data_IF_882042925355
#
_entry.id   IF_882042925355
#
_cell.length_a   1.000
_cell.length_b   1.000
_cell.length_c   1.000
_cell.angle_alpha   90.00
_cell.angle_beta   90.00
_cell.angle_gamma   90.00
#
_symmetry.space_group_name_H-M   'P 1'
#
loop_
_entity.id
_entity.type
_entity.pdbx_description
1 polymer ?
#
# COMPACT_ATOMS: atom_id res chain seq x y z
N UNK A 1 22.32 -10.55 -15.22
CA UNK A 1 22.59 -11.76 -14.60
C UNK A 1 22.16 -11.82 -13.42
N UNK A 2 22.62 -10.73 -12.22
CA UNK A 2 22.14 -10.58 -10.77
C UNK A 2 20.53 -10.03 -11.15
N UNK A 3 19.97 -9.31 -12.35
CA UNK A 3 18.32 -9.15 -11.93
C UNK A 3 17.72 -9.91 -12.39
N UNK A 4 18.01 -11.24 -13.25
CA UNK A 4 17.31 -12.02 -13.82
C UNK A 4 17.19 -13.66 -12.90
N UNK A 5 18.66 -13.51 -12.06
CA UNK A 5 18.34 -14.67 -10.17
C UNK A 5 17.60 -13.83 -9.61
N UNK A 6 17.36 -12.95 -9.46
CA UNK A 6 17.10 -11.68 -8.75
C UNK A 6 15.00 -11.97 -8.50
N UNK A 7 14.88 -11.67 -10.54
CA UNK A 7 13.83 -12.09 -10.64
C UNK A 7 12.90 -13.57 -10.52
N UNK A 8 13.96 -14.42 -10.63
CA UNK A 8 13.46 -15.80 -10.54
C UNK A 8 12.50 -16.19 -8.80
N UNK A 9 14.04 -15.87 -7.72
CA UNK A 9 13.64 -16.07 -6.83
C UNK A 9 12.65 -15.43 -6.25
N UNK A 10 12.46 -14.20 -6.30
CA UNK A 10 11.00 -13.46 -6.52
C UNK A 10 10.17 -13.60 -6.72
N UNK A 11 9.99 -14.04 -8.02
CA UNK A 11 8.43 -14.69 -8.14
C UNK A 11 7.99 -15.75 -7.59
N UNK A 12 9.55 -17.32 -7.60
CA UNK A 12 9.49 -18.36 -6.65
C UNK A 12 8.65 -17.81 -5.49
N UNK A 13 9.27 -16.82 -4.65
CA UNK A 13 8.75 -16.39 -3.18
C UNK A 13 7.15 -16.29 -3.36
N UNK A 14 6.57 -15.33 -4.40
CA UNK A 14 5.33 -14.92 -4.82
C UNK A 14 4.95 -16.06 -4.89
N UNK A 15 4.83 -16.81 -5.97
CA UNK A 15 4.58 -18.42 -6.41
C UNK A 15 3.79 -18.91 -4.85
N UNK A 16 4.95 -18.99 -4.08
CA UNK A 16 4.50 -20.08 -2.66
C UNK A 16 3.53 -19.43 -1.90
N UNK A 17 3.01 -18.42 -1.62
CA UNK A 17 2.67 -17.35 -1.44
C UNK A 17 1.16 -16.76 -1.52
N UNK A 18 0.72 -17.17 -2.79
CA UNK A 18 0.08 -17.43 -3.24
C UNK A 18 -1.33 -18.56 -3.60
N UNK A 19 -2.26 -17.69 -3.15
CA UNK A 19 -3.61 -19.10 -2.82
C UNK A 19 -4.78 -18.35 -3.64
N UNK A 20 -5.52 -19.43 -3.99
CA UNK A 20 -7.26 -19.10 -4.62
C UNK A 20 -8.09 -19.12 -2.91
N UNK A 21 -8.19 -17.93 -3.17
CA UNK A 21 -9.58 -17.91 -2.12
C UNK A 21 -10.68 -17.38 -2.23
N UNK A 22 -11.83 -17.73 -1.98
CA UNK A 22 -12.76 -17.22 -1.62
C UNK A 22 -13.01 -16.63 -1.00
N UNK A 23 -13.36 -14.71 -1.26
CA UNK A 23 -13.78 -13.54 -0.75
C UNK A 23 -14.84 -13.21 -0.71
N UNK A 24 -15.41 -13.13 0.60
CA UNK A 24 -16.84 -12.58 1.02
C UNK A 24 -16.00 -11.05 1.94
N UNK A 25 -16.83 -10.19 1.46
CA UNK A 25 -16.62 -8.76 1.93
C UNK A 25 -18.21 -8.55 2.80
N UNK A 26 -18.52 -8.02 4.35
CA UNK A 26 -19.60 -8.19 5.02
C UNK A 26 -19.20 -6.33 5.80
N UNK A 27 -20.40 -5.64 5.10
CA UNK A 27 -20.32 -4.07 5.72
C UNK A 27 -21.47 -4.07 6.80
N UNK A 28 -21.36 -3.55 7.66
CA UNK A 28 -22.31 -3.33 8.83
C UNK A 28 -22.17 -1.75 9.19
N UNK A 29 -23.62 -1.05 9.41
CA UNK A 29 -23.60 0.02 10.17
C UNK A 29 -23.99 0.15 11.40
N UNK A 30 -23.88 0.34 12.26
CA UNK A 30 -24.19 0.63 13.74
C UNK A 30 -24.17 2.00 14.48
N UNK A 31 -25.30 2.99 14.49
CA UNK A 31 -25.62 3.77 15.27
C UNK A 31 -24.05 4.77 14.79
N UNK A 32 -23.44 5.19 13.94
CA UNK A 32 -22.40 6.27 13.51
C UNK A 32 -20.54 5.09 13.41
N UNK A 33 -21.26 3.61 13.50
CA UNK A 33 -19.81 3.03 13.30
C UNK A 33 -19.96 2.26 11.94
N UNK A 34 -19.40 2.06 11.75
CA UNK A 34 -18.91 1.31 9.99
C UNK A 34 -17.74 0.28 10.42
N UNK A 35 -18.23 -0.85 10.40
CA UNK A 35 -17.19 -2.09 10.05
C UNK A 35 -17.11 -2.79 8.69
N UNK A 36 -16.19 -2.95 8.53
CA UNK A 36 -15.67 -4.36 7.28
C UNK A 36 -15.01 -5.31 7.33
N UNK A 37 -15.88 -6.78 7.80
CA UNK A 37 -15.13 -7.94 7.51
C UNK A 37 -15.02 -8.41 6.35
N UNK A 38 -13.70 -8.31 5.99
CA UNK A 38 -13.04 -9.24 4.81
C UNK A 38 -13.01 -10.75 4.99
N UNK A 39 -13.74 -11.79 4.48
CA UNK A 39 -13.40 -12.92 5.01
C UNK A 39 -12.50 -14.23 3.91
N UNK A 40 -11.06 -14.41 4.18
CA UNK A 40 -10.69 -15.04 2.82
C UNK A 40 -10.90 -16.68 2.94
N UNK A 41 -11.46 -17.70 2.36
CA UNK A 41 -11.43 -19.43 2.83
C UNK A 41 -10.62 -19.68 1.70
N UNK A 42 -9.77 -20.89 1.96
CA UNK A 42 -9.21 -21.74 1.12
C UNK A 42 -8.23 -22.71 2.17
N UNK A 43 -8.86 -24.09 1.25
CA UNK A 43 -8.28 -25.15 2.25
C UNK A 43 -6.76 -25.12 2.11
N UNK A 44 -6.28 -24.80 0.85
CA UNK A 44 -4.51 -24.15 0.91
C UNK A 44 -3.76 -23.59 2.14
N UNK A 45 -5.18 -22.74 3.36
CA UNK A 45 -4.41 -22.00 4.05
C UNK A 45 -4.33 -23.10 5.25
N UNK A 46 -4.52 -24.49 5.46
CA UNK A 46 -4.45 -25.59 6.41
C UNK A 46 -3.05 -25.42 6.89
N UNK A 47 -2.44 -26.07 6.02
CA UNK A 47 -0.87 -25.64 6.27
C UNK A 47 -0.10 -24.70 6.27
N UNK A 48 0.19 -24.11 6.03
CA UNK A 48 0.86 -22.94 6.53
C UNK A 48 0.07 -21.88 7.82
N UNK A 49 -1.22 -21.85 8.09
CA UNK A 49 -2.29 -21.07 8.64
C UNK A 49 -2.69 -21.58 10.04
N UNK A 50 -2.86 -22.88 9.69
CA UNK A 50 -3.56 -23.95 10.85
C UNK A 50 -4.82 -23.91 10.50
N UNK A 51 -5.40 -22.85 9.81
CA UNK A 51 -6.93 -22.72 9.61
C UNK A 51 -7.11 -22.47 8.10
N UNK A 52 -8.68 -22.92 7.89
CA UNK A 52 -9.17 -22.92 6.38
C UNK A 52 -9.66 -21.07 6.09
N UNK A 53 -9.61 -20.48 6.84
CA UNK A 53 -10.20 -18.88 7.14
C UNK A 53 -9.40 -18.07 7.19
N UNK A 54 -9.42 -17.04 6.73
CA UNK A 54 -8.61 -15.72 7.50
C UNK A 54 -9.54 -14.78 7.84
N UNK A 55 -9.59 -13.69 8.29
CA UNK A 55 -10.80 -12.52 8.70
C UNK A 55 -9.62 -11.37 9.04
N UNK A 56 -9.92 -9.96 8.00
CA UNK A 56 -9.66 -9.17 8.20
C UNK A 56 -10.63 -8.03 8.84
N UNK A 57 -10.81 -7.23 10.07
CA UNK A 57 -11.87 -6.44 10.51
C UNK A 57 -11.35 -5.22 10.28
N UNK A 58 -11.44 -3.80 9.63
CA UNK A 58 -11.76 -2.55 9.78
C UNK A 58 -12.60 -1.95 10.45
N UNK A 59 -12.81 -0.96 11.01
CA UNK A 59 -13.43 -0.21 11.83
C UNK A 59 -13.48 1.13 11.41
N UNK A 60 -14.65 2.12 10.91
CA UNK A 60 -14.52 3.01 10.33
C UNK A 60 -16.11 3.91 10.98
N UNK A 61 -15.43 5.28 12.10
CA UNK A 61 -16.28 5.89 12.34
C UNK A 61 -17.09 6.77 10.86
N UNK A 62 -18.27 7.17 11.68
CA UNK A 62 -18.98 7.83 10.10
C UNK A 62 -19.92 8.56 10.84
N UNK A 63 -19.73 9.86 10.64
CA UNK A 63 -21.01 11.20 11.24
C UNK A 63 -21.69 11.01 10.76
N UNK A 64 -22.88 9.90 10.65
CA UNK A 64 -24.33 10.32 10.27
C UNK A 64 -25.58 9.73 11.40
N UNK A 65 -26.43 10.20 11.34
CA UNK A 65 -27.68 9.86 12.01
C UNK A 65 -27.84 8.54 13.31
N UNK A 66 -28.09 8.62 14.11
CA UNK A 66 -27.83 7.93 15.18
C UNK A 66 -29.27 7.54 15.22
N UNK A 67 -29.77 5.88 14.89
CA UNK A 67 -31.24 5.34 14.47
C UNK A 67 -31.13 4.58 13.78
N UNK A 68 -29.66 4.34 12.50
CA UNK A 68 -30.03 3.06 11.59
C UNK A 68 -29.03 2.18 11.70
N UNK A 69 -29.32 1.02 11.34
CA UNK A 69 -28.31 -0.36 11.28
C UNK A 69 -28.82 -0.83 9.91
N UNK A 70 -27.45 -1.13 9.25
CA UNK A 70 -27.44 -1.90 7.74
C UNK A 70 -26.25 -2.61 7.87
N UNK A 71 -26.57 -3.65 6.88
CA UNK A 71 -25.52 -4.73 6.64
C UNK A 71 -25.62 -5.05 5.26
N UNK A 72 -24.49 -4.96 4.64
CA UNK A 72 -24.28 -5.45 3.29
C UNK A 72 -23.50 -6.20 3.24
N UNK A 73 -23.88 -7.57 2.26
CA UNK A 73 -22.70 -8.99 2.05
C UNK A 73 -22.64 -8.53 0.44
N UNK A 74 -21.48 -8.40 0.09
CA UNK A 74 -21.18 -8.16 -1.35
C UNK A 74 -21.23 -9.70 -1.77
N UNK A 75 -21.08 -10.01 -2.77
CA UNK A 75 -20.98 -11.50 -3.28
C UNK A 75 -19.53 -11.87 -3.54
N UNK A 76 -19.83 -13.32 -3.20
CA UNK A 76 -18.09 -14.12 -3.10
C UNK A 76 -17.89 -13.77 -4.06
N UNK A 77 -16.57 -13.43 -4.24
CA UNK A 77 -15.51 -14.03 -5.50
C UNK A 77 -14.58 -14.25 -5.63
N UNK A 78 -14.19 -15.22 -6.20
CA UNK A 78 -12.56 -15.93 -6.22
C UNK A 78 -11.44 -15.23 -6.41
N UNK A 79 -10.76 -15.09 -5.92
CA UNK A 79 -9.46 -13.98 -5.82
C UNK A 79 -8.38 -14.97 -5.87
N UNK A 80 -6.95 -14.29 -6.45
CA UNK A 80 -5.39 -14.83 -6.09
C UNK A 80 -5.14 -13.99 -5.42
N UNK A 81 -4.73 -14.22 -4.46
CA UNK A 81 -4.14 -13.44 -2.99
C UNK A 81 -2.70 -13.86 -2.82
N UNK A 82 -1.92 -12.86 -2.42
CA UNK A 82 -0.52 -13.09 -1.52
C UNK A 82 -0.82 -13.18 -0.44
N UNK A 83 -0.37 -14.16 0.22
CA UNK A 83 -0.60 -13.99 2.22
C UNK A 83 0.71 -14.45 2.83
N UNK A 84 1.01 -14.08 3.65
CA UNK A 84 2.31 -14.30 4.71
C UNK A 84 2.51 -14.08 6.33
N UNK A 85 2.50 -15.22 7.37
CA UNK A 85 3.06 -14.75 8.27
C UNK A 85 3.83 -13.41 8.57
N UNK A 86 3.14 -12.27 9.58
CA UNK A 86 4.00 -11.26 9.52
C UNK A 86 5.20 -11.56 10.67
N UNK A 87 5.56 -12.78 10.98
CA UNK A 87 6.73 -13.42 11.25
C UNK A 87 7.86 -13.65 10.24
N UNK A 88 7.29 -13.92 9.18
CA UNK A 88 7.95 -14.47 7.68
C UNK A 88 7.51 -13.65 6.67
N UNK A 89 7.81 -12.34 6.51
CA UNK A 89 7.45 -11.04 5.82
C UNK A 89 8.38 -11.56 4.12
N UNK A 90 7.94 -10.70 3.26
CA UNK A 90 8.61 -10.79 2.17
C UNK A 90 10.30 -10.52 2.30
N UNK A 91 11.08 -11.61 1.81
CA UNK A 91 12.78 -10.94 1.87
C UNK A 91 12.76 -10.04 1.32
N UNK A 92 12.79 -8.70 0.34
CA UNK A 92 13.26 -7.90 -0.14
C UNK A 92 14.73 -7.59 -0.34
N UNK A 93 15.14 -7.27 1.48
CA UNK A 93 16.90 -7.13 1.56
C UNK A 93 17.50 -8.65 1.20
N UNK A 94 17.25 -9.81 1.39
CA UNK A 94 18.06 -11.11 1.30
C UNK A 94 17.75 -11.06 -0.45
N UNK A 95 16.85 -10.82 -1.12
CA UNK A 95 16.93 -10.77 -2.69
C UNK A 95 17.72 -10.10 -3.08
N UNK A 96 17.90 -8.73 -2.40
CA UNK A 96 18.80 -7.56 -2.83
C UNK A 96 18.25 -6.46 -3.25
N UNK A 97 17.14 -6.64 -2.85
CA UNK A 97 16.71 -5.07 -2.83
C UNK A 97 17.06 -4.08 -1.53
N UNK A 98 16.93 -3.07 -2.50
CA UNK A 98 17.91 -1.53 -0.90
C UNK A 98 16.11 -1.17 -0.60
N UNK A 99 14.90 -1.59 -0.73
CA UNK A 99 13.89 -0.77 -0.25
C UNK A 99 12.66 -1.79 -0.14
N UNK A 100 11.70 -1.39 0.57
CA UNK A 100 10.54 -2.58 0.05
C UNK A 100 9.76 -2.49 -1.21
N UNK A 101 9.33 -3.81 -1.38
CA UNK A 101 8.77 -3.71 -2.60
C UNK A 101 7.10 -3.65 -2.75
N UNK A 102 6.79 -3.82 -1.17
CA UNK A 102 5.09 -3.56 -1.27
C UNK A 102 4.84 -3.48 0.03
N UNK A 103 3.54 -2.97 -0.25
CA UNK A 103 2.51 -2.07 0.79
C UNK A 103 1.56 -3.76 1.00
N UNK A 104 1.45 -3.64 2.46
CA UNK A 104 0.79 -4.83 3.16
C UNK A 104 0.04 -4.72 4.09
N UNK A 105 -1.31 -5.72 4.19
CA UNK A 105 -2.57 -5.28 4.83
C UNK A 105 -2.00 -6.10 6.45
N UNK A 106 -1.85 -5.72 7.18
CA UNK A 106 -1.36 -6.49 8.41
C UNK A 106 -2.78 -6.66 9.43
N UNK A 107 -3.06 -8.30 9.61
CA UNK A 107 -4.39 -8.10 10.70
C UNK A 107 -3.75 -9.82 11.08
N UNK A 108 -4.02 -10.04 12.35
CA UNK A 108 -4.09 -11.12 13.00
C UNK A 108 -3.21 -11.88 13.00
N UNK A 109 -1.97 -11.57 12.83
CA UNK A 109 -0.32 -12.10 13.00
C UNK A 109 -0.42 -12.54 11.02
N UNK A 110 -0.94 -12.30 10.13
CA UNK A 110 -1.45 -12.14 8.80
C UNK A 110 -0.71 -10.89 8.15
N UNK A 111 -0.44 -10.76 6.75
CA UNK A 111 0.26 -10.60 6.12
C UNK A 111 -0.71 -10.03 4.93
N UNK A 112 -1.11 -9.44 4.36
CA UNK A 112 -1.77 -9.82 2.32
C UNK A 112 -0.52 -8.45 1.72
N UNK A 113 -0.53 -8.72 1.22
CA UNK A 113 0.00 -8.16 -0.49
C UNK A 113 -0.91 -7.27 -0.80
N UNK A 114 -0.42 -5.63 -1.03
CA UNK A 114 -1.60 -4.92 -1.50
C UNK A 114 -0.73 -4.14 -2.85
N UNK A 115 -0.49 -2.88 -2.61
CA UNK A 115 0.06 -1.70 -3.59
C UNK A 115 1.66 -1.72 -3.26
N UNK A 116 1.90 -1.59 -4.73
CA UNK A 116 3.28 -1.58 -5.14
C UNK A 116 4.06 -0.24 -4.14
N UNK A 117 5.48 -0.39 -3.95
CA UNK A 117 6.06 0.93 -3.38
C UNK A 117 6.53 1.38 -4.82
N UNK A 118 6.40 2.64 -5.30
CA UNK A 118 6.55 3.24 -6.51
C UNK A 118 7.24 4.74 -5.78
N UNK A 119 7.08 5.04 -5.20
CA UNK A 119 8.02 6.51 -4.54
C UNK A 119 8.87 6.35 -3.90
N UNK A 120 10.10 6.68 -3.81
CA UNK A 120 11.59 7.01 -2.89
C UNK A 120 12.07 8.28 -2.40
N UNK A 121 11.82 9.06 -1.32
CA UNK A 121 12.63 9.94 -1.09
C UNK A 121 13.92 9.92 -0.01
N UNK A 122 15.04 10.72 -0.16
CA UNK A 122 16.49 10.01 0.22
C UNK A 122 16.83 12.14 0.59
N UNK A 123 17.84 11.69 1.58
CA UNK A 123 18.26 13.45 2.46
C UNK A 123 17.00 14.10 2.93
N UNK A 124 15.76 13.15 2.92
CA UNK A 124 14.69 13.98 3.92
C UNK A 124 14.30 13.45 5.22
N UNK A 125 13.70 13.44 5.52
CA UNK A 125 12.80 13.17 6.20
C UNK A 125 10.74 12.73 6.08
N UNK A 126 9.65 12.37 6.86
CA UNK A 126 8.96 12.32 6.26
C UNK A 126 7.92 13.48 6.71
N UNK A 127 8.01 14.26 7.59
CA UNK A 127 7.79 15.39 8.06
C UNK A 127 7.72 16.36 6.83
N UNK A 128 8.32 16.43 6.33
CA UNK A 128 9.05 17.35 4.99
C UNK A 128 8.68 16.94 3.71
N UNK A 129 8.73 15.84 3.60
CA UNK A 129 7.99 14.86 2.32
C UNK A 129 6.22 15.41 2.45
N UNK A 130 5.66 15.42 4.11
CA UNK A 130 4.45 15.42 3.95
C UNK A 130 4.05 16.74 3.90
N UNK A 131 4.92 17.69 4.21
CA UNK A 131 4.33 19.13 4.28
C UNK A 131 4.54 19.43 2.62
N UNK A 132 5.47 19.49 1.46
CA UNK A 132 5.61 19.41 0.16
C UNK A 132 4.15 18.96 -0.42
N UNK A 133 3.05 17.76 0.05
CA UNK A 133 1.29 17.70 0.02
C UNK A 133 1.04 18.94 0.35
N UNK A 134 1.56 18.82 1.54
CA UNK A 134 0.36 19.86 2.38
C UNK A 134 -0.25 21.40 1.85
N UNK A 135 1.32 21.63 1.74
CA UNK A 135 1.58 23.40 1.71
C UNK A 135 1.73 23.59 -0.16
N UNK A 136 2.15 22.31 -0.89
CA UNK A 136 2.68 22.67 -1.78
C UNK A 136 1.76 22.23 -3.26
N UNK A 137 0.63 21.26 -2.76
CA UNK A 137 -0.42 20.57 -3.63
C UNK A 137 -1.50 21.00 -3.19
N UNK A 138 -2.57 22.25 -3.66
CA UNK A 138 -3.84 22.66 -3.02
C UNK A 138 -4.42 21.33 -3.46
N UNK A 139 -5.88 21.38 -1.75
CA UNK A 139 -6.29 20.68 -1.81
C UNK A 139 -6.05 19.22 -0.86
N UNK A 140 -4.61 18.81 -1.30
CA UNK A 140 -4.54 17.68 -0.13
C UNK A 140 -4.59 17.85 1.23
N UNK A 141 -5.08 16.65 1.95
CA UNK A 141 -4.94 16.81 3.43
C UNK A 141 -3.62 15.57 4.31
N UNK A 142 -3.77 15.65 5.22
CA UNK A 142 -3.27 14.54 5.96
C UNK A 142 -3.56 14.02 7.03
N UNK A 143 -4.67 14.00 7.70
CA UNK A 143 -5.49 13.66 9.02
C UNK A 143 -6.91 13.69 8.14
N UNK A 144 -7.76 12.74 9.12
CA UNK A 144 -9.34 12.42 8.78
C UNK A 144 -9.65 11.83 7.19
N UNK A 145 -8.13 10.73 6.79
CA UNK A 145 -8.19 10.07 6.12
C UNK A 145 -8.91 9.00 6.25
N UNK A 146 -9.92 8.45 5.14
CA UNK A 146 -10.33 7.06 5.42
C UNK A 146 -9.68 6.49 4.54
N UNK A 147 -9.24 4.93 5.27
CA UNK A 147 -8.16 4.58 4.20
C UNK A 147 -7.79 3.18 5.04
N UNK A 148 -7.67 2.44 4.62
CA UNK A 148 -7.35 0.33 5.27
C UNK A 148 -5.33 1.13 5.65
N UNK A 149 -5.22 0.44 7.03
CA UNK A 149 -4.11 0.35 7.77
C UNK A 149 -3.20 -0.21 7.10
N UNK A 150 -2.29 0.14 5.82
CA UNK A 150 -1.27 -0.60 5.62
C UNK A 150 0.20 -0.34 5.70
N UNK A 151 1.08 -1.39 5.88
CA UNK A 151 2.47 -1.23 6.50
C UNK A 151 3.40 -1.83 5.38
N UNK A 152 4.57 -1.11 5.75
CA UNK A 152 5.92 -1.70 4.82
C UNK A 152 6.59 -2.53 5.94
N UNK A 153 7.41 -3.55 5.42
CA UNK A 153 8.19 -4.09 6.62
C UNK A 153 9.64 -3.29 6.28
N UNK A 154 10.22 -3.09 7.32
CA UNK A 154 11.62 -2.60 7.63
C UNK A 154 12.52 -3.58 8.08
N UNK A 155 13.71 -4.21 7.33
CA UNK A 155 14.24 -5.29 7.56
C UNK A 155 15.90 -4.42 8.13
N UNK A 156 15.62 -2.87 8.67
CA UNK A 156 16.79 -2.64 9.35
C UNK A 156 16.30 -2.60 10.93
N UNK A 157 15.12 -2.61 11.09
CA UNK A 157 14.91 -2.99 12.80
C UNK A 157 13.54 -4.28 12.85
N UNK A 158 13.33 -5.22 11.49
CA UNK A 158 12.51 -6.34 12.13
C UNK A 158 11.25 -5.73 12.51
N UNK A 159 10.55 -4.85 11.87
CA UNK A 159 9.28 -3.76 12.39
C UNK A 159 8.70 -4.03 10.97
N UNK A 160 7.16 -3.89 11.24
CA UNK A 160 6.25 -3.52 10.19
C UNK A 160 5.60 -2.04 10.59
N UNK A 161 6.07 -0.85 9.61
CA UNK A 161 5.91 0.40 9.89
C UNK A 161 4.42 0.78 9.45
N UNK A 162 3.90 1.77 9.91
CA UNK A 162 2.54 1.99 9.23
C UNK A 162 2.47 2.84 8.80
N UNK A 163 1.70 3.47 8.31
CA UNK A 163 1.91 4.69 7.07
C UNK A 163 1.41 5.96 7.73
N UNK A 164 1.73 7.06 7.37
CA UNK A 164 1.55 8.54 7.55
C UNK A 164 0.72 9.51 6.17
N UNK A 165 -0.39 8.84 5.65
CA UNK A 165 -0.53 9.11 4.48
C UNK A 165 -1.25 10.15 4.05
N UNK A 166 -1.13 11.01 2.81
CA UNK A 166 -1.59 12.18 2.51
C UNK A 166 -2.96 11.95 1.35
N UNK A 167 -4.15 12.65 0.83
CA UNK A 167 -4.93 12.41 -0.10
C UNK A 167 -5.14 13.87 -0.45
N UNK A 168 -5.70 13.96 -1.77
CA UNK A 168 -6.26 15.21 -2.27
C UNK A 168 -8.20 15.28 -2.00
N UNK A 169 -8.27 14.43 -0.98
CA UNK A 169 -10.14 14.35 0.16
C UNK A 169 -9.63 13.40 1.01
N UNK A 170 -10.28 13.70 1.99
CA UNK A 170 -10.77 12.59 2.98
C UNK A 170 -11.60 11.57 2.67
N UNK A 171 -12.79 11.13 2.06
CA UNK A 171 -13.55 10.28 1.53
C UNK A 171 -13.37 10.00 0.00
N UNK A 172 -13.05 10.70 -0.88
CA UNK A 172 -12.79 10.32 -2.14
C UNK A 172 -13.61 9.58 -2.54
N UNK A 173 -15.18 10.12 -2.42
CA UNK A 173 -16.19 8.83 -3.01
C UNK A 173 -16.32 8.76 -4.52
N UNK A 174 -15.53 9.71 -4.66
CA UNK A 174 -16.24 10.17 -6.81
C UNK A 174 -14.61 8.91 -7.37
N UNK A 175 -13.13 8.93 -6.16
CA UNK A 175 -12.09 8.71 -6.69
C UNK A 175 -11.22 9.69 -5.93
N UNK A 176 -10.50 9.95 -6.08
CA UNK A 176 -9.31 10.68 -5.45
C UNK A 176 -7.76 10.00 -6.01
N UNK A 177 -6.74 10.68 -5.38
CA UNK A 177 -5.36 10.83 -5.26
C UNK A 177 -5.02 10.21 -4.08
N UNK A 178 -4.07 9.36 -3.67
CA UNK A 178 -3.62 8.85 -2.30
C UNK A 178 -2.19 8.32 -2.27
N UNK A 179 -1.51 8.86 -1.39
CA UNK A 179 0.02 8.34 -1.37
C UNK A 179 0.37 7.83 0.37
N UNK A 180 0.55 6.92 0.36
CA UNK A 180 1.02 6.20 1.64
C UNK A 180 1.91 6.41 2.06
N UNK A 181 2.37 6.86 2.98
CA UNK A 181 4.25 7.55 3.31
C UNK A 181 4.55 7.06 4.46
N UNK A 182 5.79 6.41 4.50
CA UNK A 182 6.61 5.62 5.58
C UNK A 182 7.92 6.12 5.33
N UNK A 183 8.72 6.23 6.83
CA UNK A 183 10.17 6.47 7.39
C UNK A 183 10.67 5.29 7.69
N UNK A 184 11.66 4.81 6.97
CA UNK A 184 12.40 3.35 7.52
C UNK A 184 13.41 3.95 8.34
N UNK A 185 14.01 2.77 9.19
CA UNK A 185 14.87 2.96 10.03
C UNK A 185 16.33 3.87 9.95
N UNK A 186 16.59 3.58 8.39
CA UNK A 186 17.68 4.44 7.84
C UNK A 186 17.74 5.79 7.47
N UNK A 187 16.50 6.62 7.14
CA UNK A 187 15.85 7.61 7.11
C UNK A 187 15.42 7.90 6.26
N UNK A 188 15.74 6.83 5.17
CA UNK A 188 14.45 6.82 3.63
C UNK A 188 13.29 6.90 4.26
N UNK A 189 12.35 7.72 3.56
CA UNK A 189 10.96 7.84 2.97
C UNK A 189 10.57 7.00 1.60
N UNK A 190 9.44 5.93 2.25
CA UNK A 190 9.00 5.68 1.20
C UNK A 190 7.56 5.42 0.76
N UNK A 191 7.07 5.23 -0.20
CA UNK A 191 5.47 5.39 -0.39
C UNK A 191 5.07 4.46 -1.05
N UNK A 192 3.91 4.00 -1.61
CA UNK A 192 3.06 3.79 -2.39
C UNK A 192 1.95 4.97 -2.95
N UNK A 193 1.89 5.29 -4.45
CA UNK A 193 0.92 6.17 -4.69
C UNK A 193 0.01 5.53 -5.51
N UNK A 194 -1.11 5.92 -5.43
CA UNK A 194 -2.35 5.77 -6.40
C UNK A 194 -3.25 6.42 -7.05
N UNK A 195 -4.43 5.88 -7.78
CA UNK A 195 -5.29 6.83 -7.91
C UNK A 195 -6.56 5.93 -7.66
N UNK A 196 -7.56 5.72 -6.84
CA UNK A 196 -8.96 5.29 -6.89
C UNK A 196 -9.42 6.08 -7.48
N UNK A 197 -10.50 4.67 -8.00
CA UNK A 197 -11.91 4.79 -8.65
C UNK A 197 -12.67 5.07 -7.53
N UNK A 198 -14.21 5.42 -8.01
CA UNK A 198 -15.73 6.02 -6.98
C UNK A 198 -15.47 4.22 -6.00
N UNK A 199 -16.20 4.85 -4.44
CA UNK A 199 -16.44 3.70 -3.96
C UNK A 199 -16.92 2.90 -4.24
N UNK A 200 -16.97 1.54 -4.07
CA UNK A 200 -15.79 0.99 -3.44
C UNK A 200 -14.66 1.38 -3.73
N UNK A 201 -13.14 1.93 -2.95
CA UNK A 201 -12.36 2.82 -3.74
C UNK A 201 -11.48 1.23 -3.86
N UNK A 202 -11.21 1.46 -4.93
CA UNK A 202 -10.09 0.03 -5.46
C UNK A 202 -8.66 1.23 -6.49
N UNK A 203 -7.40 0.64 -6.21
CA UNK A 203 -6.27 1.39 -7.02
C UNK A 203 -6.74 1.24 -8.24
N UNK A 204 -6.75 2.55 -9.69
CA UNK A 204 -6.84 2.23 -10.93
C UNK A 204 -5.19 2.65 -11.87
N UNK A 205 -4.81 3.11 -10.95
CA UNK A 205 -3.23 4.08 -11.41
C UNK A 205 -2.29 4.11 -10.62
N UNK A 206 -1.04 3.35 -10.88
CA UNK A 206 0.25 3.69 -10.32
C UNK A 206 0.93 4.84 -11.06
N UNK A 207 1.21 3.66 -12.12
CA UNK A 207 2.12 4.94 -13.00
C UNK A 207 2.15 6.37 -13.48
N UNK A 208 0.31 6.42 -13.92
CA UNK A 208 0.35 7.90 -14.16
C UNK A 208 0.98 8.80 -12.73
N UNK A 209 0.24 8.08 -11.80
CA UNK A 209 0.15 9.34 -10.57
C UNK A 209 1.37 9.58 -10.12
N UNK A 210 2.83 8.23 -10.01
CA UNK A 210 3.79 8.41 -9.82
C UNK A 210 4.44 9.72 -10.44
N UNK A 211 4.02 9.66 -11.82
CA UNK A 211 4.70 10.46 -12.82
C UNK A 211 4.72 11.94 -12.42
N UNK A 212 3.09 12.25 -11.94
CA UNK A 212 2.38 13.06 -11.89
C UNK A 212 3.46 13.78 -9.91
N UNK A 213 3.56 13.16 -9.28
CA UNK A 213 4.18 13.51 -7.87
C UNK A 213 5.89 13.64 -8.38
N UNK A 214 6.41 12.62 -9.52
CA UNK A 214 7.94 13.21 -10.00
C UNK A 214 7.50 14.30 -10.93
N UNK A 215 6.75 15.26 -11.43
CA UNK A 215 7.03 15.77 -11.88
C UNK A 215 6.67 17.77 -11.31
N UNK A 216 5.79 17.44 -10.32
CA UNK A 216 5.69 18.01 -8.82
C UNK A 216 6.85 18.27 -8.35
N UNK A 217 7.30 17.54 -8.34
CA UNK A 217 8.45 17.18 -6.95
C UNK A 217 9.51 18.42 -7.85
N UNK A 218 9.76 17.69 -9.25
CA UNK A 218 10.95 18.48 -10.07
C UNK A 218 10.75 19.84 -10.07
N UNK A 219 9.17 20.60 -9.68
CA UNK A 219 9.03 21.56 -10.17
C UNK A 219 9.55 22.72 -8.96
N UNK A 220 9.88 22.25 -7.90
CA UNK A 220 10.00 22.95 -6.16
C UNK A 220 11.20 23.53 -6.17
N UNK A 221 12.60 22.97 -6.98
CA UNK A 221 13.48 23.31 -7.28
C UNK A 221 14.41 22.90 -5.96
N UNK A 222 13.53 22.40 -4.46
CA UNK A 222 14.48 21.71 -3.39
C UNK A 222 14.73 19.81 -3.69
N UNK A 223 13.82 19.87 -4.63
CA UNK A 223 14.58 17.90 -4.98
C UNK A 223 14.98 17.65 -6.19
N UNK A 224 16.28 17.04 -6.53
CA UNK A 224 16.10 16.33 -7.88
C UNK A 224 15.66 15.14 -8.01
N UNK A 225 14.81 14.58 -8.99
CA UNK A 225 13.56 14.01 -9.83
C UNK A 225 14.72 12.89 -10.49
N UNK A 226 13.86 11.54 -10.43
CA UNK A 226 15.48 10.29 -11.43
C UNK A 226 13.96 9.13 -11.25
N UNK A 227 13.18 9.54 -12.62
CA UNK A 227 12.27 8.70 -12.75
C UNK A 227 12.60 7.42 -12.92
N UNK A 228 11.90 6.18 -12.75
CA UNK A 228 12.31 4.97 -12.66
C UNK A 228 13.52 4.68 -12.48
N UNK A 229 14.11 5.03 -11.25
CA UNK A 229 15.37 4.68 -10.82
C UNK A 229 15.71 3.48 -10.67
N UNK A 230 14.85 3.01 -9.48
CA UNK A 230 15.28 1.85 -8.54
C UNK A 230 13.74 0.86 -8.75
N UNK A 231 14.66 -0.13 -9.01
CA UNK A 231 14.01 -1.85 -9.85
C UNK A 231 13.28 -2.34 -8.44
N UNK A 232 12.49 -2.76 -8.48
CA UNK A 232 11.55 -3.05 -6.77
C UNK A 232 11.39 -4.25 -7.70
N UNK A 233 11.19 -4.76 -8.81
CA UNK A 233 10.42 -6.13 -8.89
C UNK A 233 9.16 -6.00 -8.41
N UNK A 234 8.43 -5.24 -8.50
CA UNK A 234 7.17 -5.07 -8.34
C UNK A 234 5.81 -4.81 -9.41
N UNK A 235 6.06 -5.67 -10.65
CA UNK A 235 5.41 -5.17 -11.27
C UNK A 235 4.18 -5.68 -11.29
N UNK A 236 2.88 -4.40 -12.17
CA UNK A 236 1.33 -5.39 -12.11
C UNK A 236 0.88 -5.38 -13.13
N UNK A 237 0.69 -5.94 -14.00
CA UNK A 237 -0.21 -5.74 -15.37
C UNK A 237 -1.76 -5.67 -15.30
N UNK A 238 -2.13 -5.77 -13.79
CA UNK A 238 -3.77 -5.53 -14.04
C UNK A 238 -4.09 -3.86 -14.07
N UNK A 239 -3.20 -3.28 -12.71
CA UNK A 239 -3.16 -1.99 -12.43
C UNK A 239 -1.58 -1.71 -12.97
N UNK A 240 -1.71 -1.11 -14.21
CA UNK A 240 -0.29 -1.13 -14.59
C UNK A 240 0.89 -0.25 -13.72
N UNK A 241 1.96 -0.72 -13.32
CA UNK A 241 2.90 -0.76 -12.70
C UNK A 241 4.11 -1.75 -13.34
N UNK A 242 4.91 -0.73 -13.26
CA UNK A 242 6.18 -1.38 -14.21
C UNK A 242 7.59 -2.05 -13.37
N UNK A 243 7.44 -1.80 -12.07
CA UNK A 243 8.33 -2.49 -11.55
C UNK A 243 9.53 -2.14 -11.09
N UNK A 244 9.32 -0.62 -10.83
CA UNK A 244 10.62 0.71 -10.37
C UNK A 244 9.58 1.47 -9.99
N UNK A 245 10.48 2.20 -9.22
CA UNK A 245 10.35 3.56 -7.95
C UNK A 245 11.17 4.71 -8.82
N UNK A 246 9.97 5.63 -8.96
CA UNK A 246 11.02 7.29 -9.06
C UNK A 246 12.05 7.80 -7.76
N UNK A 247 13.03 7.69 -8.02
CA UNK A 247 13.98 8.36 -7.08
C UNK A 247 13.69 9.96 -6.44
N UNK A 248 13.63 10.59 -5.47
CA UNK A 248 13.45 12.28 -5.45
C UNK A 248 14.60 11.84 -3.93
N UNK A 249 15.30 13.21 -4.34
CA UNK A 249 16.89 13.60 -3.64
C UNK A 249 16.66 14.95 -3.39
N UNK A 250 16.32 14.98 -2.33
CA UNK A 250 16.43 16.26 -1.65
C UNK A 250 17.73 17.14 -1.02
N UNK A 251 17.92 18.63 -1.78
CA UNK A 251 19.45 19.05 -1.78
C UNK A 251 20.29 18.61 -2.71
N UNK A 252 20.23 17.95 -4.17
CA UNK A 252 20.86 18.06 -4.93
C UNK A 252 21.08 19.47 -5.67
N UNK A 253 22.11 20.29 -5.74
CA UNK A 253 22.24 20.71 -6.90
C UNK A 253 23.61 20.32 -7.36
N UNK A 254 23.41 19.53 -8.53
CA UNK A 254 24.46 19.31 -9.26
C UNK A 254 25.96 20.08 -8.70
#
# INVERSE_FOLDING_TARGET
PASAERSGAHQAWLDAHTYNASVTEIYQYDGGNMSCETIYRSEEFVGPFGTDTLHIVSDHFIETPDNVTLTLVLPTVEKRIVVTKQTEPFPAKALGYDYPCYLWECYDGYAFLEDPVNLIWVNTDMASVRKTFLEEYPGWIGSGIIEKNYSVYDAGTDSWIPSRSVADGAWRVEGGYHVRIYELSDGTVVAGAHKDCPAPHEAVQFEPFEEFIAGRSSGSGSWTVFSDRIYLGNENEEIYNNGYATLIVCGGQD
#
